data_IF_199644596327
#
_entry.id   IF_199644596327
#
_cell.length_a   1.000
_cell.length_b   1.000
_cell.length_c   1.000
_cell.angle_alpha   90.00
_cell.angle_beta   90.00
_cell.angle_gamma   90.00
#
_symmetry.space_group_name_H-M   'P 1'
#
loop_
_entity.id
_entity.type
_entity.pdbx_description
1 polymer ?
#
# COMPACT_ATOMS: atom_id res chain seq x y z
N UNK A 1 -67.23 -82.96 -1.55
CA UNK A 1 -67.19 -81.78 -0.99
C UNK A 1 -65.96 -81.96 -0.03
N UNK A 2 -65.40 -82.65 0.28
CA UNK A 2 -64.50 -82.50 1.06
C UNK A 2 -63.06 -82.04 0.40
N UNK A 3 -62.84 -82.66 -0.53
CA UNK A 3 -61.63 -82.65 -1.62
C UNK A 3 -61.51 -81.08 -1.86
N UNK A 4 -62.42 -80.47 -2.53
CA UNK A 4 -62.29 -79.13 -2.76
C UNK A 4 -62.31 -77.94 -1.92
N UNK A 5 -62.58 -78.44 -0.53
CA UNK A 5 -62.28 -77.85 0.24
C UNK A 5 -60.68 -77.82 1.20
N UNK A 6 -60.22 -79.07 0.74
CA UNK A 6 -58.79 -79.06 1.31
C UNK A 6 -57.90 -78.26 -0.28
N UNK A 7 -58.51 -78.44 -0.93
CA UNK A 7 -57.65 -77.84 -1.92
C UNK A 7 -57.52 -75.85 -1.94
N UNK A 8 -58.45 -75.72 -1.22
CA UNK A 8 -58.79 -74.21 -1.12
C UNK A 8 -57.88 -73.99 0.01
N UNK A 9 -57.71 -74.82 0.71
CA UNK A 9 -56.92 -74.50 2.17
C UNK A 9 -55.83 -74.69 2.14
N UNK A 10 -55.50 -75.15 1.12
CA UNK A 10 -53.82 -75.67 0.84
C UNK A 10 -53.55 -74.34 -0.10
N UNK A 11 -54.23 -73.68 -1.16
CA UNK A 11 -54.76 -73.27 -1.85
C UNK A 11 -53.80 -71.62 -0.93
N UNK A 12 -54.95 -71.26 -0.16
CA UNK A 12 -54.69 -70.09 0.70
C UNK A 12 -53.55 -70.11 2.06
N UNK A 13 -52.88 -71.15 2.12
CA UNK A 13 -51.75 -71.48 2.94
C UNK A 13 -50.20 -71.43 1.95
N UNK A 14 -50.35 -71.77 1.23
CA UNK A 14 -48.78 -71.59 -0.41
C UNK A 14 -49.21 -69.60 -0.61
N UNK A 15 -50.37 -68.73 -0.70
CA UNK A 15 -50.60 -67.57 -0.73
C UNK A 15 -50.12 -66.73 0.49
N UNK A 16 -50.03 -67.66 1.78
CA UNK A 16 -49.86 -66.77 3.25
C UNK A 16 -48.50 -66.59 3.47
N UNK A 17 -47.63 -67.97 2.55
CA UNK A 17 -46.36 -68.34 2.28
C UNK A 17 -45.87 -67.37 1.42
N UNK A 18 -46.29 -67.95 0.30
CA UNK A 18 -46.26 -66.39 -0.79
C UNK A 18 -45.57 -64.98 -0.41
N UNK A 19 -47.04 -64.37 0.25
CA UNK A 19 -47.00 -63.13 0.95
C UNK A 19 -45.88 -62.97 1.98
N UNK A 20 -45.54 -63.81 3.13
CA UNK A 20 -44.21 -64.25 3.71
C UNK A 20 -43.57 -63.52 3.22
N UNK A 21 -42.57 -64.43 2.04
CA UNK A 21 -41.45 -64.37 1.18
C UNK A 21 -41.34 -63.49 0.71
N UNK A 22 -42.65 -62.54 0.06
CA UNK A 22 -42.36 -61.26 -0.47
C UNK A 22 -42.28 -60.21 0.50
N UNK A 23 -42.78 -60.32 1.88
CA UNK A 23 -42.58 -59.35 2.45
C UNK A 23 -41.21 -59.47 3.35
N UNK A 24 -40.64 -60.64 3.20
CA UNK A 24 -38.91 -60.79 3.54
C UNK A 24 -37.95 -60.59 2.61
N UNK A 25 -38.20 -60.56 1.15
CA UNK A 25 -37.74 -59.67 0.25
C UNK A 25 -37.40 -58.32 0.13
N UNK A 26 -39.10 -57.62 0.54
CA UNK A 26 -39.05 -56.73 0.19
C UNK A 26 -38.45 -55.92 1.85
N UNK A 27 -38.09 -56.40 2.59
CA UNK A 27 -37.50 -56.04 3.67
C UNK A 27 -35.71 -55.87 3.83
N UNK A 28 -35.54 -56.64 3.02
CA UNK A 28 -34.00 -57.37 2.26
C UNK A 28 -33.35 -56.36 1.66
N UNK A 29 -34.77 -55.76 0.46
CA UNK A 29 -34.61 -54.95 -0.53
C UNK A 29 -34.40 -53.30 0.13
N UNK A 30 -35.47 -53.23 1.18
CA UNK A 30 -35.61 -51.94 1.47
C UNK A 30 -33.99 -51.69 2.46
N UNK A 31 -33.82 -52.33 3.17
CA UNK A 31 -32.44 -52.49 4.19
C UNK A 31 -30.62 -52.24 3.05
N UNK A 32 -31.08 -52.94 1.90
CA UNK A 32 -29.72 -53.03 0.97
C UNK A 32 -29.93 -52.00 0.44
N UNK A 33 -31.12 -50.85 0.24
CA UNK A 33 -31.18 -49.44 -0.67
C UNK A 33 -30.79 -48.65 0.51
N UNK A 34 -30.75 -48.86 2.24
CA UNK A 34 -30.70 -48.03 2.65
C UNK A 34 -29.21 -47.82 2.99
N UNK A 35 -28.70 -48.94 2.97
CA UNK A 35 -27.26 -49.21 2.89
C UNK A 35 -26.15 -48.62 1.85
N UNK A 36 -26.54 -48.36 0.56
CA UNK A 36 -26.31 -48.27 -0.14
C UNK A 36 -26.40 -46.64 -0.29
N UNK A 37 -27.50 -45.99 -0.16
CA UNK A 37 -27.58 -44.86 0.32
C UNK A 37 -26.73 -44.22 1.19
N UNK A 38 -26.33 -44.96 2.01
CA UNK A 38 -25.67 -44.35 3.60
C UNK A 38 -24.05 -44.39 2.63
N UNK A 39 -24.30 -45.27 1.38
CA UNK A 39 -22.54 -45.84 1.03
C UNK A 39 -22.22 -44.43 0.03
N UNK A 40 -23.21 -43.75 -0.57
CA UNK A 40 -23.10 -42.82 -1.36
C UNK A 40 -23.14 -41.23 -1.07
N UNK A 41 -23.50 -41.29 0.08
CA UNK A 41 -23.59 -40.38 1.37
C UNK A 41 -22.23 -40.28 1.99
N UNK A 42 -21.72 -41.28 2.53
CA UNK A 42 -20.34 -41.30 2.62
C UNK A 42 -19.46 -41.08 2.05
N UNK A 43 -19.33 -41.49 1.08
CA UNK A 43 -18.49 -41.05 -0.09
C UNK A 43 -18.43 -39.27 -0.38
N UNK A 44 -19.69 -39.07 -0.51
CA UNK A 44 -19.91 -37.82 -1.06
C UNK A 44 -19.24 -36.71 -0.16
N UNK A 45 -19.09 -36.95 1.01
CA UNK A 45 -18.74 -36.48 2.34
C UNK A 45 -17.21 -36.61 2.21
N UNK A 46 -16.76 -37.95 2.06
CA UNK A 46 -15.60 -38.22 1.44
C UNK A 46 -15.05 -37.07 0.58
N UNK A 47 -14.97 -37.01 -0.63
CA UNK A 47 -15.45 -36.25 -1.91
C UNK A 47 -14.91 -34.90 -1.28
N UNK A 48 -16.03 -34.01 -0.63
CA UNK A 48 -16.17 -33.04 0.17
C UNK A 48 -15.58 -32.43 1.22
N UNK A 49 -14.98 -33.46 1.65
CA UNK A 49 -13.46 -33.40 2.92
C UNK A 49 -12.44 -33.20 2.45
N UNK A 50 -12.39 -33.47 0.92
CA UNK A 50 -10.62 -33.30 0.34
C UNK A 50 -10.49 -31.79 0.22
N UNK A 51 -9.22 -31.63 1.03
CA UNK A 51 -8.71 -30.04 0.58
C UNK A 51 -8.98 -29.87 -0.99
N UNK A 52 -9.68 -28.81 -0.53
CA UNK A 52 -10.10 -28.22 -2.21
C UNK A 52 -8.56 -27.73 -2.41
N UNK A 53 -8.33 -28.05 -4.12
CA UNK A 53 -7.01 -27.23 -4.38
C UNK A 53 -6.98 -26.14 -4.62
N UNK A 54 -6.81 -24.90 -4.25
CA UNK A 54 -7.50 -23.23 -4.36
C UNK A 54 -6.46 -22.56 -5.63
N UNK A 55 -5.64 -23.67 -6.07
CA UNK A 55 -4.45 -23.10 -7.23
C UNK A 55 -4.55 -23.07 -8.49
N UNK A 56 -6.15 -23.22 -8.76
CA UNK A 56 -6.96 -23.11 -10.21
C UNK A 56 -8.40 -22.33 -10.40
N UNK A 57 -8.33 -21.34 -11.01
CA UNK A 57 -9.69 -20.64 -11.19
C UNK A 57 -10.43 -21.71 -11.92
N UNK A 58 -11.46 -21.62 -11.41
CA UNK A 58 -12.83 -22.67 -12.26
C UNK A 58 -12.88 -21.80 -13.46
N UNK A 59 -13.52 -20.54 -13.60
CA UNK A 59 -13.14 -19.97 -14.97
C UNK A 59 -11.69 -18.76 -15.11
N UNK A 60 -11.01 -19.07 -15.94
CA UNK A 60 -9.78 -18.45 -16.62
C UNK A 60 -10.69 -17.59 -17.33
N UNK A 61 -10.75 -16.58 -16.60
CA UNK A 61 -11.24 -15.35 -17.79
C UNK A 61 -9.26 -14.62 -18.23
N UNK A 62 -9.31 -14.91 -19.35
CA UNK A 62 -8.08 -14.40 -20.06
C UNK A 62 -8.55 -12.67 -19.09
N UNK A 63 -6.98 -12.38 -19.46
CA UNK A 63 -6.35 -10.90 -18.47
C UNK A 63 -6.71 -9.97 -19.23
N UNK A 64 -7.34 -9.27 -19.10
CA UNK A 64 -7.92 -7.95 -20.29
C UNK A 64 -6.73 -7.57 -20.93
N UNK A 65 -6.38 -7.21 -21.95
CA UNK A 65 -5.28 -6.78 -22.36
C UNK A 65 -5.16 -5.31 -22.30
N UNK A 66 -4.65 -4.80 -21.33
CA UNK A 66 -4.53 -3.59 -21.19
C UNK A 66 -3.36 -2.42 -22.21
N UNK A 67 -4.16 -1.29 -22.54
CA UNK A 67 -3.68 -0.70 -23.62
C UNK A 67 -2.65 0.40 -22.25
N UNK A 68 -1.77 0.90 -23.49
CA UNK A 68 -0.50 1.86 -22.85
C UNK A 68 -1.38 2.94 -22.65
N UNK A 69 -1.17 3.72 -21.79
CA UNK A 69 -1.59 5.20 -21.70
C UNK A 69 -0.98 6.31 -22.34
N UNK A 70 -1.88 6.86 -23.38
CA UNK A 70 -1.39 7.51 -24.46
C UNK A 70 -0.36 8.60 -23.90
N UNK A 71 0.64 8.85 -24.55
CA UNK A 71 1.57 10.26 -24.35
C UNK A 71 2.43 9.90 -23.03
N UNK A 72 2.40 8.90 -22.47
CA UNK A 72 3.08 8.13 -21.41
C UNK A 72 4.74 8.03 -21.48
N UNK A 73 5.51 8.74 -21.17
CA UNK A 73 7.09 8.99 -21.29
C UNK A 73 7.95 8.18 -20.44
N UNK A 74 7.15 7.72 -19.20
CA UNK A 74 7.68 7.84 -17.53
C UNK A 74 7.53 6.26 -17.36
N UNK A 75 8.63 5.72 -16.65
CA UNK A 75 8.30 4.33 -16.47
C UNK A 75 7.22 3.99 -15.33
N UNK A 76 6.59 3.00 -15.00
CA UNK A 76 5.73 2.60 -14.28
C UNK A 76 5.97 3.01 -12.65
N UNK A 77 7.22 2.66 -12.05
CA UNK A 77 7.42 2.94 -10.92
C UNK A 77 7.63 4.51 -10.89
N UNK A 78 7.75 5.34 -11.71
CA UNK A 78 8.20 7.06 -11.68
C UNK A 78 6.61 7.61 -11.83
N UNK A 79 5.79 6.95 -12.85
CA UNK A 79 4.39 7.53 -13.01
C UNK A 79 3.96 7.75 -11.94
N UNK A 80 3.85 6.37 -11.03
CA UNK A 80 3.20 6.42 -9.86
C UNK A 80 3.21 7.13 -8.57
N UNK A 81 4.84 7.43 -8.68
CA UNK A 81 5.33 8.33 -7.81
C UNK A 81 4.89 9.43 -7.52
N UNK A 82 4.83 10.22 -9.41
CA UNK A 82 4.44 11.18 -10.49
C UNK A 82 3.05 11.89 -9.65
N UNK A 83 1.98 10.22 -9.71
CA UNK A 83 0.55 10.29 -9.59
C UNK A 83 0.59 10.53 -8.22
N UNK A 84 1.15 10.16 -7.01
CA UNK A 84 0.96 10.60 -5.44
C UNK A 84 1.21 11.82 -5.17
N UNK A 85 2.35 12.07 -5.71
CA UNK A 85 2.73 13.68 -5.77
C UNK A 85 1.33 14.59 -6.37
N UNK A 86 1.55 14.48 -7.77
CA UNK A 86 0.45 15.17 -7.99
C UNK A 86 -0.88 15.49 -7.07
N UNK A 87 -1.14 14.24 -6.81
CA UNK A 87 -2.37 14.01 -6.31
C UNK A 87 -2.54 14.77 -4.12
N UNK A 88 -1.05 14.33 -3.70
CA UNK A 88 -0.78 14.71 -2.78
C UNK A 88 -0.79 16.44 -2.57
N UNK A 89 -0.19 17.11 -3.59
CA UNK A 89 -0.74 18.79 -3.84
C UNK A 89 -1.84 18.70 -4.04
N UNK A 90 -2.54 18.34 -4.97
CA UNK A 90 -3.96 19.20 -4.84
C UNK A 90 -4.53 18.66 -3.65
N UNK A 91 -4.94 17.26 -2.99
CA UNK A 91 -5.17 17.72 -1.64
C UNK A 91 -4.85 18.13 -0.49
N UNK A 92 -3.57 18.49 -0.11
CA UNK A 92 -2.96 19.21 1.13
C UNK A 92 -1.87 20.38 0.80
N UNK A 93 -2.00 20.78 -0.48
CA UNK A 93 -0.72 21.77 -1.15
C UNK A 93 -1.47 23.40 -0.40
N UNK A 94 -3.16 23.45 -0.19
CA UNK A 94 -3.03 24.79 0.41
C UNK A 94 -2.89 25.30 2.02
N UNK A 95 -3.14 23.55 2.45
CA UNK A 95 -2.66 23.82 3.67
C UNK A 95 -1.08 23.50 4.24
N UNK A 96 -0.40 23.25 2.97
CA UNK A 96 0.86 23.80 3.05
C UNK A 96 1.45 25.05 2.76
N UNK A 97 0.51 25.86 2.45
CA UNK A 97 1.04 27.61 2.03
C UNK A 97 1.34 27.35 0.28
N UNK A 98 0.94 25.93 -0.53
CA UNK A 98 1.03 26.64 -1.71
C UNK A 98 -0.50 27.45 -2.44
N UNK A 99 0.32 27.60 -3.48
CA UNK A 99 -0.84 29.18 -4.21
C UNK A 99 -1.20 27.34 -5.49
N UNK A 100 -2.74 27.50 -5.06
CA UNK A 100 -3.24 26.76 -6.05
C UNK A 100 -3.64 26.99 -7.41
N UNK A 101 -3.77 27.95 -7.79
CA UNK A 101 -3.15 28.66 -9.21
C UNK A 101 -2.41 28.25 -9.78
N UNK A 102 -0.81 28.16 -9.06
CA UNK A 102 0.44 27.69 -9.51
C UNK A 102 0.98 26.22 -9.61
N UNK A 103 0.14 25.06 -9.34
CA UNK A 103 0.71 24.17 -9.16
C UNK A 103 1.10 23.22 -10.27
N UNK A 104 2.18 22.40 -10.77
CA UNK A 104 2.25 22.23 -11.46
C UNK A 104 1.44 20.54 -12.36
N UNK A 105 1.13 20.78 -13.53
CA UNK A 105 0.26 19.96 -13.68
C UNK A 105 0.65 18.64 -14.02
N UNK A 106 0.22 17.31 -14.23
CA UNK A 106 0.98 15.74 -14.43
C UNK A 106 1.89 15.91 -15.36
N UNK A 107 1.43 16.82 -16.85
CA UNK A 107 2.03 16.61 -18.05
C UNK A 107 3.67 17.70 -17.39
N UNK A 108 3.02 18.81 -16.60
CA UNK A 108 4.37 19.62 -16.48
C UNK A 108 5.33 19.14 -15.64
N UNK A 109 5.20 18.13 -14.49
CA UNK A 109 5.62 17.44 -13.70
C UNK A 109 6.19 16.08 -14.91
N UNK A 110 5.47 15.91 -15.50
CA UNK A 110 6.40 14.86 -16.54
C UNK A 110 7.85 15.40 -17.68
N UNK A 111 7.38 16.39 -17.87
CA UNK A 111 8.21 17.23 -18.94
C UNK A 111 9.48 17.74 -17.84
N UNK A 112 9.38 18.18 -16.63
CA UNK A 112 10.30 18.64 -15.76
C UNK A 112 10.76 17.17 -14.88
N UNK A 113 10.40 16.15 -15.27
CA UNK A 113 11.29 14.71 -14.77
C UNK A 113 11.84 14.40 -15.64
N UNK A 114 11.57 14.43 -16.87
CA UNK A 114 12.34 14.01 -17.98
C UNK A 114 13.28 15.36 -18.47
N UNK A 115 13.50 16.50 -18.08
CA UNK A 115 14.41 17.49 -18.45
C UNK A 115 13.87 17.99 -19.94
N UNK A 116 12.53 18.29 -20.41
CA UNK A 116 11.92 18.21 -21.72
C UNK A 116 12.06 19.67 -21.79
N UNK A 117 11.72 20.65 -20.99
CA UNK A 117 11.36 21.87 -20.58
C UNK A 117 11.68 22.68 -19.50
N UNK A 118 12.70 23.59 -19.35
CA UNK A 118 13.12 24.47 -18.37
C UNK A 118 12.37 25.14 -17.81
N UNK A 119 11.58 25.41 -18.40
CA UNK A 119 10.34 26.12 -17.19
C UNK A 119 9.46 24.90 -16.49
N UNK A 120 9.48 23.76 -16.45
CA UNK A 120 8.58 23.07 -15.51
C UNK A 120 9.41 22.85 -14.45
N UNK A 121 11.01 22.44 -15.05
CA UNK A 121 12.29 22.04 -14.10
C UNK A 121 11.86 23.47 -13.41
N UNK A 122 12.41 24.34 -13.45
CA UNK A 122 11.90 25.42 -12.33
C UNK A 122 10.79 25.42 -11.37
N UNK A 123 9.45 25.16 -12.23
CA UNK A 123 8.53 25.00 -10.99
C UNK A 123 8.45 23.96 -10.46
N UNK A 124 9.31 22.93 -11.04
CA UNK A 124 9.01 21.40 -10.11
C UNK A 124 10.48 21.86 -8.74
N UNK A 125 11.20 22.85 -9.36
CA UNK A 125 12.29 23.24 -8.33
C UNK A 125 11.48 24.06 -6.92
N UNK A 126 10.90 25.06 -7.33
CA UNK A 126 10.03 25.69 -6.75
C UNK A 126 9.12 24.75 -5.44
N UNK A 127 8.73 23.76 -6.19
CA UNK A 127 7.62 22.89 -5.48
C UNK A 127 8.67 21.89 -4.59
N UNK A 128 9.77 21.64 -4.83
CA UNK A 128 10.36 21.14 -3.82
C UNK A 128 10.87 21.71 -3.18
N UNK A 129 11.50 22.99 -3.40
CA UNK A 129 11.78 23.70 -1.96
C UNK A 129 10.71 24.19 -1.47
N UNK A 130 10.05 23.78 -1.42
CA UNK A 130 8.92 24.37 -0.79
C UNK A 130 8.53 23.28 0.30
N UNK A 131 8.36 22.20 -0.27
CA UNK A 131 8.37 20.54 0.39
C UNK A 131 9.13 20.23 1.54
N UNK A 132 10.25 20.90 1.38
CA UNK A 132 11.78 20.59 2.20
C UNK A 132 11.40 21.63 3.04
N UNK A 133 11.06 22.77 3.16
CA UNK A 133 11.01 23.94 3.76
C UNK A 133 10.11 23.39 4.88
N UNK A 134 8.67 22.87 4.45
CA UNK A 134 7.79 22.30 5.46
C UNK A 134 8.25 20.88 5.76
N UNK A 135 9.17 20.27 5.21
CA UNK A 135 9.33 18.91 6.12
C UNK A 135 10.48 19.39 7.24
N UNK A 136 11.43 20.40 7.15
CA UNK A 136 12.42 20.70 8.11
C UNK A 136 11.58 21.54 9.40
N UNK A 137 10.45 21.75 8.50
CA UNK A 137 9.86 22.67 9.73
C UNK A 137 9.11 21.78 11.03
N UNK A 138 7.91 20.93 10.27
CA UNK A 138 7.35 20.07 10.71
C UNK A 138 7.12 18.82 9.83
N UNK A 139 7.35 17.81 9.93
CA UNK A 139 7.67 16.79 11.21
C UNK A 139 9.34 17.31 11.72
N UNK A 140 9.95 17.96 10.87
CA UNK A 140 11.37 17.82 10.99
C UNK A 140 12.54 16.79 11.00
N UNK A 141 13.58 17.30 11.44
CA UNK A 141 14.98 16.38 10.94
C UNK A 141 14.95 15.71 12.60
N UNK A 142 15.88 13.92 12.82
CA UNK A 142 16.16 13.65 13.35
C UNK A 142 17.60 14.21 13.98
N UNK A 143 17.42 14.33 15.57
CA UNK A 143 18.58 15.08 15.82
C UNK A 143 19.63 16.09 14.96
N UNK A 144 18.96 17.42 15.31
CA UNK A 144 19.10 18.52 14.15
C UNK A 144 20.74 18.94 14.24
N UNK A 145 21.32 18.70 15.54
CA UNK A 145 22.38 19.73 15.89
C UNK A 145 23.56 18.29 15.22
N UNK A 146 23.05 17.28 14.44
CA UNK A 146 24.13 16.42 13.93
C UNK A 146 23.72 16.94 12.36
N UNK A 147 22.99 17.65 12.24
CA UNK A 147 22.94 17.51 10.14
C UNK A 147 23.12 18.67 10.25
N UNK A 148 24.09 19.10 10.13
CA UNK A 148 24.29 21.18 9.45
C UNK A 148 24.99 20.84 8.27
N UNK A 149 24.71 21.86 7.81
CA UNK A 149 25.12 22.62 6.29
C UNK A 149 26.76 22.34 6.15
N UNK A 150 27.71 22.70 5.41
CA UNK A 150 28.78 23.33 4.94
C UNK A 150 29.11 24.51 5.97
N UNK A 151 28.65 25.36 6.09
CA UNK A 151 28.47 26.72 6.78
C UNK A 151 28.07 26.01 8.58
N UNK A 152 28.04 24.52 9.09
CA UNK A 152 27.83 24.40 10.00
C UNK A 152 26.32 24.42 10.78
N UNK A 153 25.55 25.68 9.54
CA UNK A 153 24.15 25.67 9.65
C UNK A 153 23.21 25.26 9.74
N UNK A 154 22.06 24.63 11.01
CA UNK A 154 21.20 24.04 11.55
C UNK A 154 19.90 23.85 10.13
N UNK A 155 19.58 23.02 9.56
CA UNK A 155 18.59 23.15 8.42
C UNK A 155 17.65 24.17 8.47
N UNK A 156 16.94 24.51 9.79
CA UNK A 156 15.53 25.44 9.79
C UNK A 156 16.32 26.97 9.90
N UNK A 157 18.00 27.22 9.65
CA UNK A 157 18.74 28.31 9.85
C UNK A 157 18.97 28.76 8.29
N UNK A 158 19.15 27.73 7.52
CA UNK A 158 20.00 27.66 6.13
C UNK A 158 18.73 28.70 5.60
N UNK A 159 19.45 29.40 4.38
CA UNK A 159 18.78 29.89 3.39
C UNK A 159 18.79 29.10 2.44
N UNK A 160 17.49 28.50 1.78
CA UNK A 160 16.96 27.35 1.27
C UNK A 160 17.27 27.97 -0.66
N UNK A 161 17.61 27.47 -1.13
CA UNK A 161 17.85 27.76 -3.01
C UNK A 161 17.65 27.08 -3.92
N UNK A 162 17.12 27.64 -4.72
CA UNK A 162 17.28 26.40 -6.35
C UNK A 162 18.72 25.97 -6.33
N UNK A 163 19.87 26.52 -6.35
CA UNK A 163 21.10 26.04 -6.17
C UNK A 163 22.21 25.48 -5.30
N UNK A 164 21.37 25.32 -4.08
CA UNK A 164 21.85 24.43 -2.72
C UNK A 164 21.22 23.55 -2.68
N UNK A 165 19.42 23.02 -3.43
CA UNK A 165 18.69 22.74 -3.07
C UNK A 165 18.84 20.96 -2.77
N UNK A 166 19.99 20.64 -3.42
CA UNK A 166 20.51 19.21 -3.87
C UNK A 166 21.06 18.73 -2.52
N UNK A 167 22.30 19.94 -1.99
CA UNK A 167 22.44 19.29 -0.92
C UNK A 167 21.83 19.36 0.56
N UNK A 168 20.77 20.16 0.81
CA UNK A 168 19.85 20.42 1.25
C UNK A 168 18.65 19.18 1.82
N UNK A 169 18.40 18.58 0.72
CA UNK A 169 18.21 17.02 -0.10
C UNK A 169 18.66 16.10 0.37
N UNK A 170 19.85 16.12 0.42
CA UNK A 170 20.97 14.93 1.16
C UNK A 170 21.19 15.41 2.27
N UNK A 171 21.06 16.23 2.90
CA UNK A 171 21.41 16.65 4.73
C UNK A 171 20.00 15.82 4.93
N UNK A 172 18.93 16.14 4.19
CA UNK A 172 17.38 16.00 4.89
C UNK A 172 16.87 14.36 4.93
N UNK A 173 17.12 14.02 3.78
CA UNK A 173 17.43 12.42 3.29
C UNK A 173 18.11 11.62 4.46
N UNK A 174 19.61 12.23 4.56
CA UNK A 174 20.82 11.25 5.39
C UNK A 174 19.87 11.07 6.55
N UNK A 175 19.35 12.44 7.29
CA UNK A 175 19.13 12.81 8.67
C UNK A 175 18.26 11.63 8.99
N UNK A 176 16.66 12.10 7.58
CA UNK A 176 15.40 10.44 8.51
C UNK A 176 15.81 9.08 7.78
N UNK A 177 16.82 9.07 7.18
CA UNK A 177 17.57 7.38 7.41
C UNK A 177 18.07 7.32 8.16
N UNK A 178 18.92 8.53 8.67
CA UNK A 178 19.18 7.74 10.65
C UNK A 178 18.38 7.53 11.64
N UNK A 179 17.11 8.49 11.30
CA UNK A 179 15.73 8.13 12.37
C UNK A 179 15.15 6.82 12.00
N UNK A 180 15.08 6.69 11.02
CA UNK A 180 14.10 5.90 10.15
C UNK A 180 14.91 3.61 11.07
N UNK A 181 16.39 4.06 10.83
CA UNK A 181 17.24 2.82 10.74
C UNK A 181 16.82 2.89 12.52
N UNK A 182 17.01 3.84 13.39
CA UNK A 182 17.12 4.23 14.87
C UNK A 182 15.57 3.31 15.26
N UNK A 183 14.36 3.78 14.39
CA UNK A 183 13.04 3.60 14.69
C UNK A 183 12.75 2.38 14.83
N UNK A 184 13.16 1.26 13.42
CA UNK A 184 13.11 0.23 13.04
C UNK A 184 14.18 -0.66 14.06
N UNK A 185 15.07 -0.91 13.81
CA UNK A 185 16.41 -1.47 14.41
C UNK A 185 16.65 -1.16 16.28
N UNK A 186 16.04 -0.21 16.61
CA UNK A 186 17.05 0.50 17.70
C UNK A 186 18.82 0.71 17.40
N UNK A 187 19.40 0.05 16.55
CA UNK A 187 20.73 0.69 16.36
C UNK A 187 20.87 2.15 15.82
N UNK A 188 22.02 2.61 16.66
CA UNK A 188 22.36 4.33 16.57
C UNK A 188 23.78 4.03 16.94
N UNK A 189 23.74 5.35 15.55
CA UNK A 189 25.21 6.02 15.58
C UNK A 189 26.23 6.24 17.21
N UNK A 190 26.55 5.37 17.65
CA UNK A 190 27.52 5.23 19.39
C UNK A 190 28.93 6.47 18.79
N UNK A 191 29.03 7.96 19.26
CA UNK A 191 29.90 8.62 19.25
C UNK A 191 31.07 8.83 20.32
N UNK A 192 31.85 8.47 20.51
CA UNK A 192 33.28 8.71 21.56
C UNK A 192 33.00 10.12 22.44
N UNK A 193 33.51 10.29 23.66
CA UNK A 193 32.66 11.41 23.85
C UNK A 193 34.00 12.21 23.77
N UNK A 194 34.98 12.37 23.24
CA UNK A 194 36.18 12.98 23.05
C UNK A 194 36.31 13.74 21.56
N UNK A 195 36.01 13.22 20.71
CA UNK A 195 35.81 14.18 19.09
C UNK A 195 35.10 15.11 19.25
N UNK A 196 35.47 16.41 19.15
CA UNK A 196 34.66 17.62 18.82
C UNK A 196 33.94 17.64 17.81
N UNK A 197 32.66 18.22 17.71
CA UNK A 197 31.61 18.64 17.49
C UNK A 197 30.90 18.36 16.13
N UNK A 198 32.09 18.42 14.89
CA UNK A 198 31.82 18.82 13.72
C UNK A 198 32.74 17.82 12.33
N UNK A 199 32.97 16.85 12.90
CA UNK A 199 33.61 15.65 12.19
C UNK A 199 33.04 14.81 10.89
N UNK A 200 31.51 14.57 11.36
CA UNK A 200 31.02 13.67 10.41
C UNK A 200 29.56 14.59 9.65
N UNK A 201 30.03 14.90 8.66
CA UNK A 201 29.31 14.85 7.60
C UNK A 201 29.28 15.43 6.29
N UNK A 202 30.66 16.51 6.19
CA UNK A 202 31.31 17.24 5.30
C UNK A 202 32.35 17.15 4.75
N UNK A 203 32.76 15.92 5.26
CA UNK A 203 34.18 15.19 4.44
C UNK A 203 33.95 14.30 3.57
N UNK A 204 33.34 14.81 2.18
CA UNK A 204 34.20 14.16 1.40
C UNK A 204 35.18 13.30 0.65
N UNK A 205 35.35 12.68 1.86
CA UNK A 205 36.55 11.66 1.81
C UNK A 205 35.93 10.22 1.38
N UNK A 206 36.34 10.03 0.38
CA UNK A 206 36.15 8.47 0.06
C UNK A 206 36.50 6.96 0.82
N UNK A 207 36.96 7.58 1.87
CA UNK A 207 37.49 5.99 2.42
C UNK A 207 36.53 5.69 3.65
N UNK A 208 35.29 5.79 3.86
CA UNK A 208 34.55 5.00 4.47
C UNK A 208 35.65 3.62 4.58
N UNK A 209 36.54 3.23 5.05
CA UNK A 209 36.88 1.84 5.07
C UNK A 209 36.03 0.65 5.69
N UNK A 210 36.94 -0.11 5.34
CA UNK A 210 35.64 -1.52 5.67
C UNK A 210 35.51 -1.24 7.34
N UNK A 211 33.90 -2.55 7.41
CA UNK A 211 33.36 -2.35 8.68
C UNK A 211 34.15 -2.74 10.00
N UNK A 212 35.17 -2.17 10.54
CA UNK A 212 35.46 -2.40 11.37
C UNK A 212 35.50 -1.39 12.54
N UNK A 213 35.30 -1.69 13.40
CA UNK A 213 34.47 -0.69 14.58
C UNK A 213 33.25 -1.37 15.50
N UNK A 214 32.88 0.01 16.79
CA UNK A 214 31.67 -0.46 17.27
C UNK A 214 30.74 0.16 16.39
N UNK A 215 30.23 0.83 15.54
CA UNK A 215 28.87 1.53 14.71
C UNK A 215 29.31 0.72 13.18
N UNK A 216 30.00 -0.68 13.00
CA UNK A 216 29.97 -1.66 11.97
C UNK A 216 28.37 -1.61 11.49
N UNK A 217 27.59 -2.77 12.59
CA UNK A 217 26.86 -2.70 12.56
C UNK A 217 25.73 -2.09 12.22
N UNK A 218 25.95 -0.30 12.63
CA UNK A 218 24.84 0.98 12.03
C UNK A 218 25.30 1.16 10.54
N UNK A 219 26.79 1.34 9.92
CA UNK A 219 26.66 1.69 8.60
C UNK A 219 26.27 0.42 7.84
N UNK A 220 26.20 -1.06 8.30
CA UNK A 220 25.59 -2.06 7.42
C UNK A 220 24.30 -2.02 7.14
N UNK A 221 23.67 -1.66 8.25
CA UNK A 221 21.76 -1.07 8.27
C UNK A 221 21.75 -0.15 7.03
N UNK A 222 22.79 0.75 7.47
CA UNK A 222 22.48 2.41 7.06
C UNK A 222 22.47 2.17 5.56
N UNK A 223 23.32 1.33 4.94
CA UNK A 223 23.40 1.15 3.64
C UNK A 223 22.31 0.38 2.79
N UNK A 224 21.98 -0.35 3.79
CA UNK A 224 20.61 -0.97 2.82
C UNK A 224 19.36 0.02 2.65
N UNK A 225 19.37 0.57 3.75
CA UNK A 225 18.28 1.76 3.69
C UNK A 225 17.92 2.53 2.28
N UNK A 226 16.44 2.43 2.21
CA UNK A 226 16.11 3.03 0.69
C UNK A 226 16.58 4.60 0.60
N UNK A 227 16.08 5.34 1.82
CA UNK A 227 16.19 6.82 2.36
C UNK A 227 18.10 7.19 2.23
N UNK A 228 18.55 6.24 2.55
CA UNK A 228 20.22 6.58 2.53
C UNK A 228 20.30 6.46 1.28
N UNK A 229 20.34 5.41 0.71
CA UNK A 229 20.18 5.22 -0.69
C UNK A 229 19.98 6.44 -2.12
N UNK A 230 18.92 7.19 -1.41
CA UNK A 230 18.29 8.47 -2.26
C UNK A 230 19.07 9.24 -1.44
N UNK A 231 19.92 10.01 -0.63
CA UNK A 231 20.93 10.87 0.35
C UNK A 231 22.17 10.45 -0.95
N UNK A 232 22.56 9.17 -0.84
CA UNK A 232 23.40 8.94 -1.91
C UNK A 232 23.81 9.87 -3.16
N UNK A 233 22.47 9.41 -4.06
CA UNK A 233 22.43 9.87 -5.33
C UNK A 233 22.68 11.31 -5.65
N UNK A 234 22.24 12.14 -4.58
CA UNK A 234 22.88 13.34 -4.31
C UNK A 234 23.99 13.96 -4.08
N UNK A 235 25.05 13.38 -3.33
CA UNK A 235 26.68 13.15 -3.06
C UNK A 235 27.38 13.90 -4.03
N UNK A 236 27.30 13.08 -5.47
CA UNK A 236 27.67 13.61 -6.80
C UNK A 236 27.03 14.33 -7.57
N UNK A 237 26.16 14.68 -7.63
CA UNK A 237 25.37 15.17 -8.83
C UNK A 237 24.23 15.58 -8.49
N UNK A 238 23.63 16.91 -8.65
CA UNK A 238 22.72 17.46 -8.87
C UNK A 238 21.56 17.62 -8.88
N UNK A 239 20.31 17.59 -8.17
CA UNK A 239 19.08 16.76 -8.38
C UNK A 239 18.43 16.10 -10.02
N UNK A 240 18.53 17.95 -10.84
CA UNK A 240 17.98 17.88 -11.89
C UNK A 240 18.97 16.88 -13.04
N UNK A 241 20.12 16.58 -12.16
CA UNK A 241 20.63 15.93 -13.50
C UNK A 241 20.55 13.82 -12.85
N UNK A 242 19.36 14.07 -12.04
CA UNK A 242 19.44 12.39 -11.47
C UNK A 242 18.19 11.65 -12.25
N UNK A 243 17.97 10.73 -12.44
CA UNK A 243 16.99 9.99 -13.73
C UNK A 243 15.90 9.95 -13.21
N UNK A 244 14.53 10.00 -14.09
CA UNK A 244 13.08 10.69 -13.88
C UNK A 244 12.99 9.85 -12.45
N UNK A 245 13.00 8.25 -12.60
CA UNK A 245 12.69 7.79 -11.57
C UNK A 245 13.31 8.04 -10.06
N UNK A 246 14.08 8.16 -10.03
CA UNK A 246 15.05 8.88 -8.95
C UNK A 246 14.49 10.24 -8.41
N UNK A 247 14.34 11.10 -9.38
CA UNK A 247 13.68 12.39 -9.16
C UNK A 247 11.78 11.88 -8.71
N UNK A 248 11.44 11.68 -9.25
CA UNK A 248 9.93 11.16 -8.92
C UNK A 248 10.15 10.65 -7.29
N UNK A 249 10.96 9.38 -7.27
CA UNK A 249 11.23 8.94 -5.56
C UNK A 249 11.55 9.79 -4.29
N UNK A 250 12.24 10.86 -4.80
CA UNK A 250 12.70 11.73 -4.09
C UNK A 250 11.46 12.75 -3.46
N UNK A 251 10.92 12.81 -4.75
CA UNK A 251 9.36 13.50 -4.07
C UNK A 251 8.25 13.10 -3.51
N UNK A 252 8.29 11.53 -4.16
CA UNK A 252 7.23 11.15 -3.06
C UNK A 252 7.59 10.91 -1.74
N UNK A 253 8.84 10.47 -1.41
CA UNK A 253 9.09 10.58 0.06
C UNK A 253 9.09 11.72 0.62
N UNK A 254 9.49 12.88 0.31
CA UNK A 254 8.72 14.33 0.88
C UNK A 254 7.60 14.33 1.45
N UNK A 255 6.18 14.25 0.08
CA UNK A 255 5.18 14.19 0.29
C UNK A 255 4.52 12.58 1.58
N UNK A 256 5.65 12.01 1.08
CA UNK A 256 5.29 10.66 2.20
C UNK A 256 5.77 11.24 3.47
N UNK A 257 6.64 11.64 3.94
CA UNK A 257 7.24 12.41 5.51
C UNK A 257 6.14 13.60 5.98
N UNK A 258 5.83 14.61 4.95
CA UNK A 258 4.82 15.48 5.16
C UNK A 258 3.17 15.04 5.31
N UNK A 259 2.96 13.94 4.97
CA UNK A 259 1.63 12.72 5.82
C UNK A 259 2.00 13.39 7.52
N UNK A 260 2.95 13.48 7.71
CA UNK A 260 3.35 13.41 9.70
C UNK A 260 3.08 14.93 10.13
N UNK A 261 2.95 15.94 9.20
CA UNK A 261 2.64 17.62 8.99
C UNK A 261 1.81 17.45 10.18
N UNK A 262 1.44 18.38 11.27
CA UNK A 262 0.32 18.35 12.50
C UNK A 262 -0.67 18.71 11.20
N UNK A 263 -0.63 19.98 10.39
CA UNK A 263 -1.66 21.03 10.03
C UNK A 263 -2.34 19.95 8.60
N UNK A 264 -1.39 19.17 8.02
CA UNK A 264 -1.90 17.62 7.02
C UNK A 264 -2.69 16.68 7.88
N UNK A 265 -2.44 16.20 9.02
CA UNK A 265 -2.90 15.19 9.95
C UNK A 265 -4.13 15.85 10.51
N UNK A 266 -4.52 16.85 10.64
CA UNK A 266 -5.68 17.75 11.06
C UNK A 266 -6.65 17.84 10.10
N UNK A 267 -6.06 18.38 8.77
CA UNK A 267 -7.17 18.12 7.80
C UNK A 267 -7.28 16.93 7.40
N UNK A 268 -6.91 15.85 8.05
CA UNK A 268 -6.95 14.55 7.17
C UNK A 268 -8.44 13.89 8.40
N UNK A 269 -8.15 14.04 9.78
CA UNK A 269 -9.23 13.93 10.60
C UNK A 269 -10.03 14.40 10.61
N UNK A 270 -10.43 16.10 10.40
CA UNK A 270 -11.49 16.93 10.31
C UNK A 270 -12.11 16.42 8.71
N UNK A 271 -11.21 15.71 7.49
CA UNK A 271 -12.37 14.85 6.50
C UNK A 271 -12.87 13.89 6.94
N UNK A 272 -12.41 12.80 8.01
CA UNK A 272 -12.90 11.70 8.34
C UNK A 272 -14.38 11.72 9.06
N UNK A 273 -14.14 12.79 9.84
CA UNK A 273 -15.14 13.21 10.60
C UNK A 273 -16.80 13.80 9.88
N UNK A 274 -15.89 14.84 8.30
CA UNK A 274 -16.87 14.81 7.14
C UNK A 274 -17.50 14.11 6.96
N UNK A 275 -16.58 13.00 6.23
CA UNK A 275 -17.23 11.44 5.89
C UNK A 275 -18.28 11.08 6.71
N UNK A 276 -18.11 10.71 8.24
CA UNK A 276 -18.93 10.17 8.87
C UNK A 276 -20.30 10.69 9.22
N UNK A 277 -20.16 12.30 9.74
CA UNK A 277 -21.40 13.25 9.75
C UNK A 277 -22.32 13.09 8.17
N UNK A 278 -21.99 12.88 6.94
CA UNK A 278 -22.13 13.16 5.98
C UNK A 278 -22.72 11.32 5.68
N UNK A 279 -22.05 10.32 6.34
CA UNK A 279 -23.33 9.30 6.05
C UNK A 279 -24.27 8.85 7.35
N UNK A 280 -24.33 9.79 8.37
CA UNK A 280 -25.01 9.72 9.35
C UNK A 280 -26.69 10.53 8.84
N UNK A 281 -26.04 11.56 7.77
CA UNK A 281 -26.76 12.39 7.35
C UNK A 281 -27.53 12.00 5.91
N UNK A 282 -26.67 10.89 5.23
CA UNK A 282 -27.16 9.87 3.90
C UNK A 282 -28.42 9.19 4.46
N UNK A 283 -28.90 8.89 5.74
CA UNK A 283 -30.28 7.86 6.18
C UNK A 283 -31.37 8.57 5.88
N UNK A 284 -31.54 9.61 6.19
CA UNK A 284 -32.63 10.18 6.64
C UNK A 284 -32.95 10.92 5.14
N UNK A 285 -32.01 11.45 4.35
CA UNK A 285 -32.13 11.83 3.11
C UNK A 285 -32.83 10.69 2.32
N UNK A 286 -32.46 9.60 2.04
CA UNK A 286 -32.27 8.54 1.63
C UNK A 286 -34.10 8.08 2.19
N UNK A 287 -34.35 8.32 3.38
CA UNK A 287 -35.84 7.81 3.67
C UNK A 287 -36.74 8.69 2.99
N UNK A 288 -36.61 10.41 2.93
CA UNK A 288 -37.01 11.49 2.66
C UNK A 288 -37.41 11.00 1.02
N UNK A 289 -36.36 10.83 0.32
CA UNK A 289 -36.43 10.65 -1.14
C UNK A 289 -37.03 9.71 -1.06
N UNK A 290 -37.42 8.39 -0.64
CA UNK A 290 -38.12 7.20 -1.08
C UNK A 290 -39.69 7.99 -0.91
N UNK A 291 -40.44 8.68 0.39
CA UNK A 291 -41.31 8.79 0.74
C UNK A 291 -42.00 9.69 -0.37
N UNK A 292 -40.65 10.84 -1.26
CA UNK A 292 -41.61 11.45 -2.03
C UNK A 292 -41.51 11.10 -3.33
N UNK A 293 -40.73 9.74 -3.86
CA UNK A 293 -40.82 8.90 -4.62
C UNK A 293 -42.09 8.07 -4.90
N UNK A 294 -42.69 7.77 -3.77
CA UNK A 294 -44.24 6.85 -3.43
C UNK A 294 -45.19 7.68 -3.87
N UNK A 295 -45.06 9.17 -3.11
CA UNK A 295 -45.56 10.26 -2.92
C UNK A 295 -46.18 10.59 -4.92
N UNK A 296 -45.23 10.69 -5.45
CA UNK A 296 -45.20 10.53 -6.84
C UNK A 296 -46.13 9.93 -8.13
N UNK A 297 -46.25 8.38 -7.82
CA UNK A 297 -46.67 7.27 -8.23
C UNK A 297 -47.98 7.21 -8.08
N UNK A 298 -48.40 8.32 -7.10
CA UNK A 298 -50.19 8.01 -7.18
C UNK A 298 -50.67 9.36 -7.72
#
# INVERSE_FOLDING_TARGET
MALVKALELRKRLEEREKKRLEQRAEKIATREKRMEQRRVEVEILRELRKPVEDMELNENKVMPVLDRIPGMKLSGKAFADTLMVHEFLHNFGETLGFDMESLPTLNSLQEALLGLNEEAEEELLSVITQLVICGIEDPGIPHPARHTTLLSHSLRQADISHSNLSEILRIYLYANATGELKAMTGVHFEREKEKRVTEHHNNMSENVEEPSGKNSAFFALLKENPTYKMSEWLKRRPFLSLNPTQKATILAFLCHELLQNKAVIKQIDSAIETVAQLKRERWPIEANLRKYVENKNE
#
